data_IF_317902616804
#
_entry.id   IF_317902616804
#
_cell.length_a   1.000
_cell.length_b   1.000
_cell.length_c   1.000
_cell.angle_alpha   90.00
_cell.angle_beta   90.00
_cell.angle_gamma   90.00
#
_symmetry.space_group_name_H-M   'P 1'
#
loop_
_entity.id
_entity.type
_entity.pdbx_description
1 polymer ?
#
# COMPACT_ATOMS: atom_id res chain seq x y z
N UNK A 1 2.17 -0.72 28.52
CA UNK A 1 1.71 -1.94 28.86
C UNK A 1 2.43 -3.18 29.68
N UNK A 2 3.28 -3.46 29.45
CA UNK A 2 3.78 -4.20 30.16
C UNK A 2 5.41 -3.42 31.16
N UNK A 3 5.79 -3.76 32.15
CA UNK A 3 6.83 -3.16 32.84
C UNK A 3 7.92 -4.12 33.02
N UNK A 4 9.20 -4.14 33.35
CA UNK A 4 10.27 -4.90 33.36
C UNK A 4 11.08 -5.38 31.99
N UNK A 5 11.68 -6.41 32.04
CA UNK A 5 12.88 -6.60 31.11
C UNK A 5 11.99 -7.44 29.88
N UNK A 6 13.20 -7.77 28.80
CA UNK A 6 12.79 -8.22 27.81
C UNK A 6 12.10 -9.84 28.40
N UNK A 7 12.49 -10.87 29.02
CA UNK A 7 11.83 -11.81 29.51
C UNK A 7 10.86 -11.60 30.50
N UNK A 8 10.86 -10.55 31.19
CA UNK A 8 9.62 -10.23 32.26
C UNK A 8 8.09 -10.13 30.90
N UNK A 9 8.61 -8.72 30.15
CA UNK A 9 7.61 -8.41 29.13
C UNK A 9 6.85 -9.66 28.44
N UNK A 10 7.95 -10.89 28.13
CA UNK A 10 7.37 -11.77 27.41
C UNK A 10 6.20 -12.97 28.19
N UNK A 11 6.94 -13.06 29.25
CA UNK A 11 6.22 -13.84 30.29
C UNK A 11 4.74 -13.34 30.78
N UNK A 12 4.90 -12.09 30.87
CA UNK A 12 3.15 -11.06 30.77
C UNK A 12 2.77 -11.14 29.85
N UNK A 13 3.01 -11.28 28.54
CA UNK A 13 2.39 -11.32 27.13
C UNK A 13 2.06 -12.57 26.89
N UNK A 14 2.69 -13.81 27.35
CA UNK A 14 2.48 -14.91 27.48
C UNK A 14 1.37 -15.29 28.65
N UNK A 15 1.11 -14.95 29.85
CA UNK A 15 0.20 -15.08 30.44
C UNK A 15 -1.17 -14.40 29.98
N UNK A 16 -1.12 -13.01 29.61
CA UNK A 16 -2.56 -11.90 28.94
C UNK A 16 -2.87 -13.32 28.21
N UNK A 17 -1.96 -13.67 27.14
CA UNK A 17 -2.88 -14.68 25.77
C UNK A 17 -3.06 -16.20 26.14
N UNK A 18 -2.61 -16.56 27.54
CA UNK A 18 -3.06 -17.40 28.50
C UNK A 18 -4.40 -17.40 28.70
N UNK A 19 -5.40 -15.97 29.26
CA UNK A 19 -5.80 -15.49 30.30
C UNK A 19 -7.12 -15.24 29.37
N UNK A 20 -7.35 -15.73 28.34
CA UNK A 20 -8.56 -15.44 27.41
C UNK A 20 -9.25 -14.04 27.06
N UNK A 21 -8.14 -13.35 27.15
CA UNK A 21 -8.06 -11.92 26.78
C UNK A 21 -7.25 -11.76 24.72
N UNK A 22 -6.57 -12.99 24.85
CA UNK A 22 -6.09 -13.32 23.56
C UNK A 22 -7.18 -13.73 22.26
N UNK A 23 -7.14 -13.09 20.91
CA UNK A 23 -8.15 -13.50 20.18
C UNK A 23 -8.20 -15.39 19.41
N UNK A 24 -9.31 -15.13 19.66
CA UNK A 24 -9.90 -16.94 19.66
C UNK A 24 -8.59 -17.77 18.74
N UNK A 25 -8.37 -17.33 16.99
CA UNK A 25 -7.46 -18.08 16.49
C UNK A 25 -5.91 -17.66 16.97
N UNK A 26 -5.65 -17.04 18.00
CA UNK A 26 -4.64 -17.39 18.75
C UNK A 26 -4.22 -18.50 19.66
N UNK A 27 -4.94 -18.25 20.20
CA UNK A 27 -6.11 -19.67 21.00
C UNK A 27 -5.43 -21.00 20.49
N UNK A 28 -6.79 -21.22 19.06
CA UNK A 28 -6.22 -22.05 18.22
C UNK A 28 -4.95 -22.69 17.73
N UNK A 29 -3.79 -21.22 17.92
CA UNK A 29 -2.77 -21.79 17.42
C UNK A 29 -1.60 -22.52 18.55
N UNK A 30 -2.46 -21.58 19.62
CA UNK A 30 -1.54 -22.21 20.90
C UNK A 30 -1.66 -23.55 21.56
N UNK A 31 -3.04 -24.33 20.74
CA UNK A 31 -3.48 -25.58 21.09
C UNK A 31 -2.77 -26.50 19.40
N UNK A 32 -2.51 -26.35 19.12
CA UNK A 32 -2.16 -26.83 17.69
C UNK A 32 -3.22 -27.10 16.62
N UNK A 33 -4.45 -26.54 17.08
CA UNK A 33 -5.95 -26.52 16.26
C UNK A 33 -5.79 -25.54 14.88
N UNK A 34 -4.68 -25.44 14.17
CA UNK A 34 -4.65 -24.75 12.98
C UNK A 34 -5.98 -24.82 12.14
N UNK A 35 -6.38 -26.08 11.68
CA UNK A 35 -7.47 -26.25 10.79
C UNK A 35 -8.84 -25.74 10.87
N UNK A 36 -8.63 -25.14 12.23
CA UNK A 36 -9.95 -24.40 12.80
C UNK A 36 -10.00 -22.75 12.99
N UNK A 37 -8.91 -22.80 12.59
CA UNK A 37 -8.74 -20.97 12.65
C UNK A 37 -9.99 -20.56 11.31
N UNK A 38 -10.51 -19.34 11.82
CA UNK A 38 -11.03 -19.00 10.67
C UNK A 38 -10.80 -16.96 10.49
N UNK A 39 -10.02 -17.16 9.17
CA UNK A 39 -9.48 -16.28 8.61
C UNK A 39 -10.32 -14.63 8.46
N UNK A 40 -11.72 -14.52 8.52
CA UNK A 40 -12.59 -13.58 8.60
C UNK A 40 -12.25 -13.05 10.17
N UNK A 41 -11.67 -13.47 11.41
CA UNK A 41 -11.82 -12.94 12.46
C UNK A 41 -10.33 -12.33 12.48
N UNK A 42 -9.09 -12.58 11.67
CA UNK A 42 -8.14 -12.09 11.93
C UNK A 42 -8.34 -10.70 11.56
N UNK A 43 -7.53 -9.62 12.12
CA UNK A 43 -6.82 -8.16 11.65
C UNK A 43 -6.07 -8.11 10.86
N UNK A 44 -6.47 -7.42 9.78
CA UNK A 44 -5.91 -7.20 8.39
C UNK A 44 -4.23 -7.21 8.71
N UNK A 45 -3.37 -6.58 9.36
CA UNK A 45 -1.80 -6.67 9.77
C UNK A 45 -1.67 -7.66 9.93
N UNK A 46 -2.67 -8.48 11.48
CA UNK A 46 -2.24 -10.04 11.74
C UNK A 46 -1.93 -10.67 10.17
N UNK A 47 -3.11 -10.63 9.52
CA UNK A 47 -4.00 -11.47 8.71
C UNK A 47 -1.92 -11.27 7.64
N UNK A 48 -1.80 -10.11 7.10
CA UNK A 48 -0.60 -9.93 6.07
C UNK A 48 0.97 -10.93 6.72
N UNK A 49 0.84 -10.64 8.20
CA UNK A 49 2.01 -11.45 9.11
C UNK A 49 2.10 -13.10 9.09
N UNK A 50 1.03 -13.30 8.65
CA UNK A 50 0.76 -14.76 8.71
C UNK A 50 0.80 -15.71 7.26
N UNK A 51 0.43 -14.42 6.26
CA UNK A 51 0.75 -15.16 4.92
C UNK A 51 2.04 -14.65 4.62
N UNK A 52 3.19 -14.00 5.09
CA UNK A 52 4.34 -13.50 4.54
C UNK A 52 5.25 -14.57 5.57
N UNK A 53 4.71 -14.91 6.32
CA UNK A 53 5.49 -16.21 7.33
C UNK A 53 5.58 -17.79 7.03
N UNK A 54 6.15 -18.19 6.82
CA UNK A 54 6.24 -19.85 6.87
C UNK A 54 4.67 -20.65 7.40
N UNK A 55 3.58 -19.55 8.02
CA UNK A 55 2.82 -20.26 8.83
C UNK A 55 1.73 -20.97 8.27
N UNK A 56 1.54 -20.60 6.90
CA UNK A 56 0.27 -21.24 6.22
C UNK A 56 1.17 -22.49 5.37
N UNK A 57 2.23 -22.51 4.96
CA UNK A 57 2.76 -24.15 4.32
C UNK A 57 3.24 -24.89 5.26
N UNK A 58 3.74 -24.47 6.40
CA UNK A 58 4.04 -25.14 7.53
C UNK A 58 3.02 -26.30 7.93
N UNK A 59 1.91 -25.59 8.34
CA UNK A 59 0.17 -25.86 8.40
C UNK A 59 -0.84 -26.41 7.65
N UNK A 60 -0.24 -26.48 6.48
CA UNK A 60 -1.11 -27.33 5.13
C UNK A 60 -2.61 -26.04 4.93
N UNK A 61 -2.36 -25.14 5.68
CA UNK A 61 -3.24 -24.19 5.28
C UNK A 61 -3.19 -23.22 3.97
N UNK A 62 -2.46 -23.50 3.19
CA UNK A 62 -2.43 -22.44 2.24
C UNK A 62 -3.53 -22.54 1.18
N UNK A 63 -4.34 -23.74 0.78
CA UNK A 63 -5.22 -24.05 -0.07
C UNK A 63 -6.81 -23.08 0.64
N UNK A 64 -6.65 -23.52 1.87
CA UNK A 64 -7.84 -22.63 2.78
C UNK A 64 -7.65 -21.43 2.67
N UNK A 65 -6.24 -21.10 3.08
CA UNK A 65 -6.14 -19.41 3.09
C UNK A 65 -6.66 -18.83 1.16
N UNK A 66 -5.96 -19.54 0.52
CA UNK A 66 -6.82 -19.16 -1.08
C UNK A 66 -8.10 -19.57 -1.39
N UNK A 67 -8.74 -20.14 -1.05
CA UNK A 67 -10.33 -20.36 -1.02
C UNK A 67 -10.83 -18.91 -0.19
N UNK A 68 -10.39 -18.56 1.09
CA UNK A 68 -10.94 -17.81 2.05
C UNK A 68 -10.70 -16.40 1.16
N UNK A 69 -9.86 -16.11 0.82
CA UNK A 69 -9.30 -14.50 0.26
C UNK A 69 -9.63 -14.53 -1.28
N UNK A 70 -9.96 -15.83 -2.47
CA UNK A 70 -10.62 -15.48 -3.42
C UNK A 70 -12.03 -15.22 -3.29
N UNK A 71 -13.06 -15.57 -2.08
CA UNK A 71 -14.09 -15.04 -1.78
C UNK A 71 -14.58 -13.99 -1.33
N UNK A 72 -13.45 -13.24 -1.07
CA UNK A 72 -13.63 -11.69 -0.20
C UNK A 72 -13.29 -10.67 -2.04
N UNK A 73 -14.50 -9.55 -1.81
CA UNK A 73 -14.20 -8.79 -2.48
C UNK A 73 -13.24 -7.69 -2.47
N UNK A 74 -13.09 -7.44 -0.51
CA UNK A 74 -11.97 -6.46 -0.47
C UNK A 74 -11.94 -6.92 0.94
N UNK A 75 -10.36 -6.66 1.18
CA UNK A 75 -10.10 -7.16 3.14
C UNK A 75 -9.44 -5.75 3.96
N UNK A 76 -9.98 -5.99 4.66
CA UNK A 76 -9.65 -4.59 6.37
C UNK A 76 -8.40 -4.45 6.00
N UNK A 77 -7.09 -3.42 6.09
CA UNK A 77 -6.10 -3.18 6.70
C UNK A 77 -5.95 -1.56 7.11
N UNK A 78 -5.18 -1.71 8.22
CA UNK A 78 -5.42 -0.12 9.05
C UNK A 78 -3.80 -0.09 9.09
N UNK A 79 -2.66 -0.42 7.87
CA UNK A 79 -1.24 0.00 8.25
C UNK A 79 -1.45 1.46 7.03
N UNK A 80 -0.19 1.46 6.47
CA UNK A 80 0.15 2.24 5.95
C UNK A 80 0.52 1.88 4.26
N UNK A 81 -0.47 2.65 2.82
CA UNK A 81 -0.04 2.20 1.84
C UNK A 81 1.17 1.32 1.03
N UNK A 82 2.32 1.83 1.75
CA UNK A 82 3.65 1.58 1.15
C UNK A 82 3.93 0.27 1.88
N UNK A 83 3.51 -0.16 3.37
CA UNK A 83 3.81 -1.68 3.66
C UNK A 83 3.06 -2.88 3.35
N UNK A 84 2.29 -2.63 2.65
CA UNK A 84 1.36 -3.76 1.37
C UNK A 84 2.58 -4.22 0.49
N UNK A 85 3.08 -3.60 -0.16
CA UNK A 85 4.24 -3.53 -0.92
C UNK A 85 5.68 -4.16 -0.59
N UNK A 86 6.00 -3.58 0.96
CA UNK A 86 7.39 -3.74 1.43
C UNK A 86 7.96 -4.80 1.49
N UNK A 87 7.15 -6.21 0.95
CA UNK A 87 7.75 -7.44 1.27
C UNK A 87 7.54 -7.76 -0.04
N UNK A 88 8.60 -8.91 -0.60
CA UNK A 88 8.53 -9.82 -1.35
C UNK A 88 7.30 -10.58 -1.44
N UNK A 89 6.68 -11.26 -2.28
CA UNK A 89 5.58 -11.76 -2.53
C UNK A 89 5.54 -13.03 -3.84
N UNK A 90 5.85 -14.12 -2.77
CA UNK A 90 6.17 -15.71 -3.79
C UNK A 90 5.16 -16.15 -4.25
N UNK A 91 4.60 -16.28 -3.10
CA UNK A 91 3.02 -16.89 -3.79
C UNK A 91 1.62 -16.31 -4.30
N UNK A 92 1.28 -16.65 -5.42
CA UNK A 92 -0.13 -16.21 -5.95
C UNK A 92 -1.03 -15.79 -4.41
N UNK A 93 -1.26 -16.50 -3.19
CA UNK A 93 -2.36 -15.98 -2.40
C UNK A 93 -1.59 -14.37 -1.27
N UNK A 94 -0.16 -14.31 -1.66
CA UNK A 94 0.13 -13.11 -1.03
C UNK A 94 -0.14 -11.80 -1.69
N UNK A 95 -0.28 -11.83 -3.66
CA UNK A 95 -0.45 -10.77 -4.16
C UNK A 95 -1.61 -10.64 -4.12
N UNK A 96 -2.78 -11.93 -3.96
CA UNK A 96 -4.28 -11.64 -4.28
C UNK A 96 -4.75 -10.82 -2.84
N UNK A 97 -4.07 -11.30 -1.66
CA UNK A 97 -3.85 -10.82 0.05
C UNK A 97 -3.91 -9.25 -0.16
N UNK A 98 -2.56 -8.75 -0.48
CA UNK A 98 -2.46 -7.35 -0.69
C UNK A 98 -3.31 -7.07 -2.09
N UNK A 99 -3.94 -7.34 -2.65
CA UNK A 99 -4.90 -6.60 -4.03
C UNK A 99 -6.18 -6.20 -3.32
N UNK A 100 -6.34 -7.30 -2.55
CA UNK A 100 -8.05 -7.14 -1.74
C UNK A 100 -8.02 -6.12 -0.17
N UNK A 101 -6.66 -5.99 0.21
CA UNK A 101 -6.03 -5.33 1.30
C UNK A 101 -6.20 -3.73 0.58
N UNK A 102 -5.38 -3.22 -0.81
CA UNK A 102 -5.66 -2.01 -1.00
C UNK A 102 -6.91 -1.85 -1.71
N UNK A 103 -7.85 -2.82 -2.50
CA UNK A 103 -9.04 -1.99 -2.30
C UNK A 103 -9.84 -1.70 -1.47
N UNK A 104 -9.87 -2.18 -0.42
CA UNK A 104 -10.34 -2.12 0.83
C UNK A 104 -9.89 -0.50 1.24
N UNK A 105 -8.64 -0.01 1.13
CA UNK A 105 -8.18 1.22 1.89
C UNK A 105 -8.68 2.38 0.46
N UNK A 106 -8.78 1.96 -0.42
CA UNK A 106 -9.47 2.74 -1.52
C UNK A 106 -11.30 3.19 -1.55
N UNK A 107 -11.83 1.58 -1.01
CA UNK A 107 -12.92 2.00 -0.92
C UNK A 107 -13.23 2.72 0.56
N UNK A 108 -12.30 2.07 1.39
CA UNK A 108 -12.19 3.01 3.05
C UNK A 108 -12.39 5.06 2.46
N UNK A 109 -11.20 4.97 1.85
CA UNK A 109 -10.86 6.64 1.37
C UNK A 109 -11.71 7.52 0.84
N UNK A 110 -12.68 6.61 -0.74
CA UNK A 110 -13.76 7.09 -1.09
C UNK A 110 -15.08 7.28 -0.43
N UNK A 111 -15.18 6.79 0.67
CA UNK A 111 -15.85 6.78 1.81
C UNK A 111 -16.20 8.26 2.70
N UNK A 112 -14.57 8.64 3.11
CA UNK A 112 -14.50 9.52 3.78
C UNK A 112 -13.94 10.55 3.20
N UNK A 113 -13.97 10.69 1.52
CA UNK A 113 -13.76 12.19 0.85
C UNK A 113 -14.38 13.13 0.78
N UNK A 114 -14.25 14.21 1.11
CA UNK A 114 -15.06 15.29 -0.05
C UNK A 114 -14.79 15.23 -1.17
N UNK A 115 -16.18 14.73 -2.02
CA UNK A 115 -16.11 15.08 -3.54
C UNK A 115 -15.67 16.03 -4.20
N UNK A 116 -15.40 17.59 -3.85
CA UNK A 116 -14.34 18.38 -4.02
C UNK A 116 -13.02 18.80 -4.09
N UNK A 117 -12.60 17.35 -3.36
CA UNK A 117 -10.95 17.07 -3.00
C UNK A 117 -10.77 16.37 -4.50
N UNK A 118 -10.06 16.75 -5.28
CA UNK A 118 -9.37 15.96 -6.44
C UNK A 118 -8.02 16.19 -6.64
N UNK A 119 -7.05 15.64 -5.73
CA UNK A 119 -5.45 15.74 -6.24
C UNK A 119 -4.82 14.96 -6.99
N UNK A 120 -3.75 15.23 -8.31
CA UNK A 120 -2.93 14.91 -8.52
C UNK A 120 -2.29 14.56 -7.77
N UNK A 121 -1.04 13.24 -7.82
CA UNK A 121 0.24 12.99 -7.13
C UNK A 121 1.25 12.98 -8.34
N UNK A 122 2.30 13.73 -7.55
CA UNK A 122 3.64 13.98 -8.64
C UNK A 122 4.57 13.49 -7.64
N UNK A 123 5.25 12.52 -8.55
CA UNK A 123 5.98 11.80 -7.74
C UNK A 123 7.58 11.99 -7.85
N UNK A 124 8.55 12.65 -6.86
CA UNK A 124 9.99 12.15 -7.47
C UNK A 124 10.49 11.58 -7.66
N UNK A 125 11.66 11.02 -8.94
CA UNK A 125 11.89 10.15 -9.10
C UNK A 125 13.84 10.51 -9.53
N UNK A 126 13.96 11.48 -9.00
CA UNK A 126 15.23 11.80 -9.17
C UNK A 126 16.44 10.86 -8.21
N UNK A 127 17.52 11.05 -8.39
CA UNK A 127 18.12 9.75 -7.70
C UNK A 127 18.99 9.69 -6.23
N UNK A 128 18.28 10.77 -5.64
CA UNK A 128 18.18 10.81 -4.12
C UNK A 128 16.76 9.76 -3.38
N UNK A 129 15.89 9.79 -4.23
CA UNK A 129 14.81 8.70 -4.11
C UNK A 129 14.90 7.55 -3.66
N UNK A 130 16.29 6.79 -4.29
CA UNK A 130 16.56 5.49 -4.29
C UNK A 130 17.14 5.24 -2.59
N UNK A 131 17.94 6.40 -1.77
CA UNK A 131 17.99 6.02 -0.18
C UNK A 131 16.34 5.88 0.38
N UNK A 132 17.20 4.89 1.38
CA UNK A 132 16.22 3.99 2.91
C UNK A 132 15.46 5.82 3.36
N UNK A 133 14.25 5.78 3.12
CA UNK A 133 13.45 6.35 3.67
C UNK A 133 13.59 6.24 5.25
N UNK A 134 13.66 7.27 6.16
CA UNK A 134 14.46 7.68 7.13
C UNK A 134 13.77 6.57 8.43
N UNK A 135 14.47 5.52 8.81
CA UNK A 135 14.09 4.44 9.59
C UNK A 135 13.68 3.54 8.95
N UNK A 136 13.63 3.27 8.30
CA UNK A 136 13.15 2.18 7.28
C UNK A 136 13.86 1.14 6.22
N UNK A 137 13.39 -0.06 5.49
CA UNK A 137 14.50 -0.59 5.23
C UNK A 137 13.73 -0.62 3.26
N UNK A 138 13.08 0.56 3.02
CA UNK A 138 12.24 0.77 1.78
C UNK A 138 12.31 2.02 1.33
N UNK A 139 13.04 2.10 -0.08
CA UNK A 139 13.49 3.29 -0.81
C UNK A 139 12.45 4.57 -0.34
N UNK A 140 12.84 6.12 -0.47
CA UNK A 140 11.85 6.77 -0.64
C UNK A 140 10.77 6.55 -1.93
N UNK A 141 11.67 6.48 -3.27
CA UNK A 141 10.82 5.92 -4.29
C UNK A 141 9.97 4.89 -4.03
N UNK A 142 10.09 3.77 -3.34
CA UNK A 142 8.90 2.95 -2.80
C UNK A 142 7.73 3.59 -2.61
N UNK A 143 7.83 4.00 -1.29
CA UNK A 143 6.78 4.94 -0.52
C UNK A 143 6.32 5.92 -1.53
N UNK A 144 6.81 6.72 -2.44
CA UNK A 144 6.38 7.41 -3.04
C UNK A 144 5.19 6.62 -4.39
N UNK A 145 6.14 5.70 -5.04
CA UNK A 145 5.01 5.11 -5.71
C UNK A 145 4.05 4.18 -5.34
N UNK A 146 3.79 3.72 -3.97
CA UNK A 146 2.83 3.32 -3.34
C UNK A 146 1.84 4.35 -3.09
N UNK A 147 1.92 5.59 -3.13
CA UNK A 147 1.32 6.67 -2.85
C UNK A 147 1.24 7.36 -3.82
N UNK A 148 1.71 7.01 -4.80
CA UNK A 148 1.11 7.09 -6.67
C UNK A 148 0.32 6.24 -6.67
N UNK A 149 0.30 5.35 -6.84
CA UNK A 149 -1.11 4.10 -6.71
C UNK A 149 -1.88 4.82 -6.24
N UNK A 150 -1.72 4.69 -4.87
CA UNK A 150 -2.74 4.75 -3.68
C UNK A 150 -4.20 6.30 -4.22
N UNK A 151 -3.15 7.16 -4.72
CA UNK A 151 -3.90 8.67 -4.82
C UNK A 151 -4.70 8.60 -6.24
N UNK A 152 -3.73 8.26 -7.02
CA UNK A 152 -4.36 7.79 -8.81
C UNK A 152 -5.60 7.30 -8.66
N UNK A 153 -5.75 6.18 -7.80
CA UNK A 153 -7.21 5.22 -7.63
C UNK A 153 -8.14 6.40 -6.76
N UNK A 154 -7.77 7.20 -6.65
CA UNK A 154 -9.04 8.41 -6.04
C UNK A 154 -9.61 9.32 -6.29
N UNK A 155 -8.54 9.84 -7.89
CA UNK A 155 -8.59 10.78 -8.81
C UNK A 155 -9.98 10.23 -9.87
N UNK A 156 -10.68 11.31 -10.32
CA UNK A 156 -12.34 10.95 -11.04
C UNK A 156 -11.68 11.53 -12.27
N UNK A 157 -12.24 11.67 -13.40
CA UNK A 157 -12.38 12.49 -14.17
C UNK A 157 -11.86 12.19 -15.27
N UNK A 158 -10.91 12.74 -16.11
CA UNK A 158 -10.11 12.85 -17.23
C UNK A 158 -8.15 11.90 -16.72
N UNK A 159 -8.19 12.62 -15.35
CA UNK A 159 -7.16 12.22 -14.61
C UNK A 159 -7.48 11.18 -13.89
N UNK A 160 -8.16 10.20 -13.67
CA UNK A 160 -8.70 9.06 -13.20
C UNK A 160 -7.55 8.10 -13.57
N UNK A 161 -7.00 7.43 -12.56
CA UNK A 161 -5.81 6.12 -12.73
C UNK A 161 -4.42 7.00 -13.19
N UNK A 162 -4.56 8.22 -13.28
CA UNK A 162 -2.98 9.23 -13.65
C UNK A 162 -2.38 9.52 -12.41
N UNK A 163 -1.10 9.78 -12.79
CA UNK A 163 -0.34 10.22 -11.43
C UNK A 163 0.89 11.00 -12.35
N UNK A 164 2.09 12.31 -12.03
CA UNK A 164 2.71 12.98 -12.73
C UNK A 164 4.16 12.33 -12.11
N UNK A 165 5.10 11.81 -13.15
CA UNK A 165 6.60 11.79 -12.46
C UNK A 165 7.50 12.75 -12.92
N UNK A 166 8.55 13.28 -11.76
CA UNK A 166 9.47 14.17 -12.44
C UNK A 166 10.57 13.65 -11.47
N UNK A 167 11.29 14.40 -12.45
CA UNK A 167 12.96 14.71 -12.67
C UNK A 167 13.51 15.80 -13.25
N UNK A 168 14.58 15.46 -14.22
CA UNK A 168 14.97 16.53 -15.19
C UNK A 168 13.70 17.07 -15.69
N UNK A 169 12.79 15.86 -16.30
CA UNK A 169 11.58 15.75 -17.14
C UNK A 169 10.62 15.87 -16.44
N UNK A 170 9.04 16.04 -16.71
CA UNK A 170 7.72 15.59 -16.14
C UNK A 170 7.26 14.36 -16.99
N UNK A 171 6.62 13.56 -16.61
CA UNK A 171 6.14 12.42 -17.55
C UNK A 171 4.88 12.33 -17.16
N UNK A 172 3.51 12.12 -17.69
CA UNK A 172 2.28 11.73 -17.32
C UNK A 172 2.39 10.36 -17.59
N UNK A 173 1.57 9.77 -16.41
CA UNK A 173 1.84 8.06 -16.15
C UNK A 173 0.17 8.00 -15.93
N UNK A 174 -0.64 6.98 -16.69
CA UNK A 174 -1.87 6.47 -16.38
C UNK A 174 -1.39 4.71 -16.26
N UNK A 175 -1.98 4.10 -15.26
CA UNK A 175 -2.37 2.58 -14.57
C UNK A 175 -2.91 2.02 -15.82
N UNK A 176 -2.65 1.03 -16.09
CA UNK A 176 -3.19 0.00 -17.07
C UNK A 176 -3.76 -0.80 -16.23
N UNK A 177 -4.98 -1.38 -16.89
CA UNK A 177 -6.08 -2.68 -16.21
C UNK A 177 -5.50 -3.77 -15.13
N UNK A 178 -4.05 -3.50 -14.93
CA UNK A 178 -3.81 -4.53 -13.93
C UNK A 178 -3.95 -4.70 -12.62
N UNK A 179 -3.65 -5.92 -11.58
CA UNK A 179 -3.63 -5.78 -10.47
C UNK A 179 -2.95 -4.42 -9.46
N UNK A 180 -3.70 -3.87 -8.34
CA UNK A 180 -2.33 -3.17 -8.07
C UNK A 180 -1.08 -3.81 -7.27
N UNK A 181 -1.11 -4.81 -7.21
CA UNK A 181 0.11 -6.05 -7.15
C UNK A 181 1.20 -5.54 -8.43
N UNK A 182 1.13 -5.74 -9.55
CA UNK A 182 1.14 -5.74 -10.84
C UNK A 182 1.64 -4.39 -11.19
N UNK A 183 0.45 -3.44 -11.25
CA UNK A 183 0.92 -2.13 -11.09
C UNK A 183 2.26 -1.40 -10.56
N UNK A 184 2.11 -1.57 -8.92
CA UNK A 184 3.67 -1.69 -8.71
C UNK A 184 4.52 -2.22 -8.91
N UNK A 185 4.59 -3.52 -8.91
CA UNK A 185 5.89 -4.29 -9.25
C UNK A 185 6.69 -4.34 -10.67
N UNK A 186 5.53 -3.46 -11.66
CA UNK A 186 6.13 -3.71 -13.06
C UNK A 186 6.12 -2.35 -13.22
N UNK A 187 6.01 -1.05 -12.78
CA UNK A 187 6.04 -0.13 -12.92
C UNK A 187 7.76 0.17 -12.48
N UNK A 188 8.58 0.57 -13.34
CA UNK A 188 10.04 1.09 -13.42
C UNK A 188 10.13 2.89 -13.60
N UNK A 189 10.69 3.29 -12.73
CA UNK A 189 10.76 5.06 -13.10
C UNK A 189 12.79 4.15 -13.70
N UNK A 190 12.88 5.47 -15.17
CA UNK A 190 14.27 5.44 -15.23
C UNK A 190 14.69 6.89 -14.43
N UNK A 191 15.75 6.71 -12.87
CA UNK A 191 15.88 7.28 -12.33
C UNK A 191 17.00 8.49 -13.03
N UNK A 192 16.64 10.04 -13.55
CA UNK A 192 17.66 10.72 -13.85
C UNK A 192 17.11 11.93 -13.66
N UNK A 193 18.88 12.44 -13.29
CA UNK A 193 19.18 13.82 -13.13
C UNK A 193 18.58 14.68 -11.58
N UNK A 194 17.86 15.99 -12.36
CA UNK A 194 17.82 16.84 -10.83
C UNK A 194 16.51 16.74 -10.75
N UNK A 195 15.72 17.73 -9.79
CA UNK A 195 14.76 17.85 -9.62
C UNK A 195 13.74 18.62 -10.19
N UNK A 196 13.16 18.99 -11.52
CA UNK A 196 13.15 20.15 -11.82
C UNK A 196 11.07 20.29 -11.32
N UNK A 197 10.48 20.62 -10.31
CA UNK A 197 9.40 20.51 -10.58
C UNK A 197 8.70 21.84 -11.52
N UNK A 198 9.04 22.80 -11.75
CA UNK A 198 8.84 23.74 -12.91
C UNK A 198 8.01 22.69 -14.08
N UNK A 199 8.71 22.32 -14.21
CA UNK A 199 8.02 21.14 -15.59
C UNK A 199 7.05 20.77 -15.28
N UNK A 200 6.03 20.58 -14.00
CA UNK A 200 4.53 20.03 -13.56
C UNK A 200 4.01 21.12 -14.10
N UNK A 201 3.65 22.52 -13.61
CA UNK A 201 3.34 23.73 -14.42
C UNK A 201 3.35 23.90 -15.40
N UNK A 202 4.63 23.97 -16.15
CA UNK A 202 4.38 23.48 -17.50
C UNK A 202 3.60 22.31 -18.43
N UNK A 203 4.04 21.49 -17.91
CA UNK A 203 2.83 20.08 -18.27
C UNK A 203 1.15 20.91 -18.34
N UNK A 204 1.12 21.26 -16.81
CA UNK A 204 -0.31 21.56 -16.94
C UNK A 204 -0.66 22.81 -17.82
N UNK A 205 -0.05 23.84 -18.14
CA UNK A 205 -0.24 24.81 -19.49
C UNK A 205 -0.21 24.55 -20.68
N UNK A 206 0.63 23.45 -21.15
CA UNK A 206 0.33 22.34 -21.93
C UNK A 206 -0.85 21.76 -22.53
N UNK A 207 -1.24 21.19 -21.48
CA UNK A 207 -2.46 20.05 -21.67
C UNK A 207 -3.72 21.82 -21.42
N UNK A 208 -4.01 22.63 -20.54
CA UNK A 208 -4.74 23.55 -20.90
C UNK A 208 -4.93 24.30 -22.65
N UNK A 209 -3.58 24.02 -23.26
CA UNK A 209 -3.83 24.46 -24.72
C UNK A 209 -4.24 23.86 -25.41
N UNK A 210 -4.29 22.60 -24.98
CA UNK A 210 -4.62 21.16 -26.13
C UNK A 210 -6.07 20.81 -25.59
N UNK A 211 -6.85 21.63 -25.10
CA UNK A 211 -7.87 21.69 -25.31
C UNK A 211 -8.72 21.10 -23.60
N UNK A 212 -7.91 20.94 -22.73
CA UNK A 212 -8.73 20.52 -21.41
C UNK A 212 -9.10 21.54 -20.41
N UNK A 213 -10.90 21.63 -20.21
CA UNK A 213 -11.31 22.86 -19.47
C UNK A 213 -10.66 22.77 -18.26
N UNK A 214 -10.63 24.11 -17.92
CA UNK A 214 -10.70 24.27 -15.97
C UNK A 214 -11.48 23.11 -15.35
N UNK A 215 -12.50 22.87 -15.39
CA UNK A 215 -13.09 21.69 -15.00
C UNK A 215 -12.53 20.46 -14.73
N UNK A 216 -11.74 20.11 -15.85
CA UNK A 216 -11.06 19.14 -15.82
C UNK A 216 -10.16 18.62 -15.17
N UNK A 217 -9.40 19.51 -14.18
CA UNK A 217 -7.89 19.91 -13.46
C UNK A 217 -8.06 19.18 -12.60
N UNK A 218 -7.24 18.63 -11.78
CA UNK A 218 -7.48 18.40 -10.29
C UNK A 218 -7.20 19.70 -10.11
N UNK A 219 -7.89 19.71 -8.50
CA UNK A 219 -7.80 21.16 -7.45
C UNK A 219 -6.62 21.34 -6.78
N UNK A 220 -5.88 20.36 -7.04
CA UNK A 220 -4.33 20.35 -6.26
C UNK A 220 -3.24 19.47 -6.57
N UNK A 221 -2.26 19.46 -6.19
CA UNK A 221 -0.99 18.95 -6.64
C UNK A 221 -0.97 18.08 -5.20
N UNK A 222 -0.25 16.88 -4.88
CA UNK A 222 0.04 16.24 -3.82
C UNK A 222 1.71 16.29 -4.27
N UNK A 223 2.63 16.97 -4.31
CA UNK A 223 4.11 15.96 -4.28
C UNK A 223 5.00 15.86 -3.50
N UNK A 224 5.25 14.31 -3.66
CA UNK A 224 6.29 13.29 -3.32
C UNK A 224 7.63 13.07 -3.21
N UNK A 225 8.13 14.03 -2.50
CA UNK A 225 9.87 13.98 -2.75
C UNK A 225 10.32 14.00 -1.38
N UNK A 226 12.09 13.67 -1.76
CA UNK A 226 12.97 13.37 0.01
C UNK A 226 13.02 15.34 -0.01
N UNK A 227 12.87 16.36 -0.16
CA UNK A 227 12.67 16.93 -0.30
C UNK A 227 14.62 18.21 -0.46
N UNK A 228 15.30 17.55 -1.51
CA UNK A 228 16.31 17.74 -1.86
C UNK A 228 16.01 18.82 -3.62
N UNK A 229 15.03 19.97 -3.43
CA UNK A 229 14.88 20.48 -4.62
C UNK A 229 16.04 21.68 -5.67
#
# INVERSE_FOLDING_TARGET
>A
LFEGDKQQKYAAYRRLKSSGTAHEWQQLISQQRYQDIDFNKIAGRALSILTNSKFLENHGLEDKFAQFILSQESAKYTGFVYELFAKPMHKKYQRLLVDKQFTGLINTAKQNMNRDSNFIVCVDTSGSMTCHACGTNISSYDVAKAMALYFSHLLEGKFANTFLEFNSYVKMHTWSDKTPTEKFFNFNSSYVGSTNFLGVAKLFAELKSKGYDESDFPTGVICISDGEF
#
